data_IF_047059089572
#
_entry.id   IF_047059089572
#
_cell.length_a   1.000
_cell.length_b   1.000
_cell.length_c   1.000
_cell.angle_alpha   90.00
_cell.angle_beta   90.00
_cell.angle_gamma   90.00
#
_symmetry.space_group_name_H-M   'P 1'
#
loop_
_entity.id
_entity.type
_entity.pdbx_description
1 polymer ?
#
# COMPACT_ATOMS: atom_id res chain seq x y z
N UNK A 1 11.09 6.68 -10.84
CA UNK A 1 9.70 5.78 -11.15
C UNK A 1 8.70 6.87 -10.07
N UNK A 2 7.66 6.72 -10.17
CA UNK A 2 6.34 7.26 -9.54
C UNK A 2 5.86 5.95 -9.30
N UNK A 3 5.08 5.25 -8.14
CA UNK A 3 4.48 4.30 -7.86
C UNK A 3 3.18 5.32 -6.93
N UNK A 4 2.09 3.84 -7.16
CA UNK A 4 0.92 4.15 -6.56
C UNK A 4 0.95 3.71 -5.53
N UNK A 5 0.87 3.53 -4.35
CA UNK A 5 0.45 2.71 -3.24
C UNK A 5 -0.53 2.76 -2.26
N UNK A 6 -1.87 1.78 -2.09
CA UNK A 6 -2.70 2.16 -1.28
C UNK A 6 -2.48 0.76 0.16
N UNK A 7 -3.35 0.72 1.16
CA UNK A 7 -2.99 0.73 2.37
C UNK A 7 -4.96 -0.19 2.69
N UNK A 8 -4.13 -1.29 2.83
CA UNK A 8 -5.45 -1.98 3.02
C UNK A 8 -6.33 -1.90 5.08
N UNK A 9 -6.90 -2.02 5.11
CA UNK A 9 -7.89 -1.61 5.95
C UNK A 9 -7.52 0.24 6.65
N UNK A 10 -7.08 0.84 6.20
CA UNK A 10 -7.62 2.28 6.03
C UNK A 10 -8.02 2.89 4.48
N UNK A 11 -9.16 3.79 4.49
CA UNK A 11 -9.05 4.60 4.04
C UNK A 11 -9.44 4.52 2.44
N UNK A 12 -8.25 3.29 1.67
CA UNK A 12 -8.15 2.40 0.22
C UNK A 12 -7.82 3.66 -0.49
N UNK A 13 -7.36 4.75 -0.12
CA UNK A 13 -6.92 6.25 -0.98
C UNK A 13 -5.44 5.09 -1.78
N UNK A 14 -5.12 5.39 -3.43
CA UNK A 14 -3.77 4.97 -3.22
C UNK A 14 -3.49 7.09 -3.35
N UNK A 15 -1.77 6.86 -2.75
CA UNK A 15 -1.30 7.78 -3.02
C UNK A 15 0.27 7.55 -3.99
N UNK A 16 0.57 8.39 -4.23
CA UNK A 16 2.02 8.81 -5.03
C UNK A 16 2.96 8.72 -4.19
N UNK A 17 3.46 7.76 -4.50
CA UNK A 17 5.25 7.57 -4.02
C UNK A 17 6.56 7.87 -4.75
N UNK A 18 7.25 8.54 -4.49
CA UNK A 18 8.76 8.84 -5.52
C UNK A 18 9.61 7.87 -5.30
N UNK A 19 10.07 7.31 -6.35
CA UNK A 19 11.38 6.31 -6.12
C UNK A 19 12.25 6.50 -6.93
N UNK A 20 13.62 5.93 -6.53
CA UNK A 20 15.07 6.29 -7.35
C UNK A 20 14.94 5.05 -8.30
N UNK A 21 14.88 4.58 -9.31
CA UNK A 21 15.26 3.02 -10.22
C UNK A 21 16.07 2.28 -9.99
N UNK A 22 17.47 3.39 -9.65
CA UNK A 22 18.57 2.34 -9.63
C UNK A 22 19.30 1.77 -8.44
N UNK A 23 18.56 2.25 -7.15
CA UNK A 23 19.35 1.93 -6.38
C UNK A 23 18.56 1.88 -5.03
N UNK A 24 17.19 1.94 -5.35
CA UNK A 24 16.22 2.00 -4.19
C UNK A 24 15.68 0.91 -4.11
N UNK A 25 15.25 -0.01 -2.82
CA UNK A 25 15.04 -1.30 -2.35
C UNK A 25 13.56 -1.45 -2.23
N UNK A 26 13.01 -2.70 -1.85
CA UNK A 26 11.83 -2.57 -1.38
C UNK A 26 11.80 -1.47 0.00
N UNK A 27 12.73 -2.17 0.55
CA UNK A 27 12.71 -1.68 1.92
C UNK A 27 13.00 0.13 2.07
N UNK A 28 13.58 0.57 1.33
CA UNK A 28 13.35 2.06 1.41
C UNK A 28 12.32 2.45 0.29
N UNK A 29 11.14 1.61 -0.47
CA UNK A 29 9.98 2.06 -0.14
C UNK A 29 9.15 1.95 1.05
N UNK A 30 9.49 0.77 2.47
CA UNK A 30 8.57 0.56 3.45
C UNK A 30 8.62 2.19 3.98
N UNK A 31 10.13 2.74 4.00
CA UNK A 31 10.56 3.87 4.74
C UNK A 31 9.87 5.17 4.09
N UNK A 32 9.47 5.13 2.57
CA UNK A 32 9.13 6.12 1.93
C UNK A 32 7.58 6.52 2.16
N UNK A 33 7.04 4.82 2.13
CA UNK A 33 5.52 5.21 2.82
C UNK A 33 5.15 5.46 4.04
N UNK A 34 6.33 4.96 4.90
CA UNK A 34 5.58 5.66 6.52
C UNK A 34 6.31 7.03 6.36
N UNK A 35 7.19 7.52 5.93
CA UNK A 35 7.59 8.68 5.84
C UNK A 35 5.98 9.88 5.50
N UNK A 36 5.18 9.13 4.38
CA UNK A 36 4.32 9.87 4.00
C UNK A 36 2.81 9.80 4.87
N UNK A 37 2.75 9.09 5.28
CA UNK A 37 1.98 8.03 6.18
C UNK A 37 1.84 8.20 7.46
N UNK A 38 2.76 9.05 8.28
CA UNK A 38 3.44 8.82 9.14
C UNK A 38 2.69 9.11 10.27
N UNK A 39 1.44 10.15 10.21
CA UNK A 39 0.03 10.36 10.92
C UNK A 39 -0.47 9.38 11.33
N UNK A 40 -1.07 8.16 9.68
CA UNK A 40 -1.94 7.39 9.80
C UNK A 40 -0.81 5.26 10.60
N UNK A 41 0.45 5.93 10.44
CA UNK A 41 1.41 4.84 11.31
C UNK A 41 2.86 5.13 11.86
N UNK A 42 1.86 6.43 12.72
CA UNK A 42 3.03 7.18 14.12
C UNK A 42 3.68 6.03 14.85
N UNK A 43 3.30 4.84 14.91
CA UNK A 43 3.37 3.65 16.02
C UNK A 43 3.82 2.09 15.27
N UNK A 44 3.77 2.21 13.95
CA UNK A 44 4.06 1.09 13.28
C UNK A 44 5.50 0.95 12.50
N UNK A 45 6.31 0.18 12.98
CA UNK A 45 7.87 -0.01 12.20
C UNK A 45 7.62 -0.61 10.78
N UNK A 46 8.23 0.47 10.00
CA UNK A 46 8.42 -0.05 8.28
C UNK A 46 8.82 -1.29 8.01
N UNK A 47 9.21 -2.75 9.18
CA UNK A 47 9.84 -3.67 8.52
C UNK A 47 8.49 -4.12 9.02
N UNK A 48 7.13 -4.21 9.79
CA UNK A 48 5.66 -4.55 10.12
C UNK A 48 5.08 -5.04 9.42
N UNK A 49 5.36 -3.80 8.08
CA UNK A 49 4.56 -3.73 7.51
C UNK A 49 4.66 -4.44 5.82
N UNK A 50 3.98 -5.31 5.44
CA UNK A 50 4.40 -6.39 4.38
C UNK A 50 3.56 -5.40 2.92
N UNK A 51 4.26 -5.47 1.71
CA UNK A 51 4.24 -4.85 0.29
C UNK A 51 3.92 -5.92 -0.25
N UNK A 52 2.69 -5.88 -0.98
CA UNK A 52 2.46 -6.62 -2.55
C UNK A 52 2.40 -5.93 -3.05
N UNK A 53 2.82 -6.53 -4.23
CA UNK A 53 2.05 -5.98 -5.84
C UNK A 53 0.70 -6.02 -5.69
N UNK A 54 0.53 -5.14 -6.62
CA UNK A 54 -1.09 -4.51 -6.78
C UNK A 54 -1.27 -5.18 -8.36
N UNK A 55 -1.10 -6.52 -8.59
CA UNK A 55 -0.92 -7.02 -9.85
C UNK A 55 -1.20 -8.49 -9.73
N UNK A 56 -2.42 -8.64 -10.53
CA UNK A 56 -2.84 -10.35 -10.57
C UNK A 56 -3.15 -10.57 -12.34
N UNK A 57 -2.56 -11.90 -12.50
CA UNK A 57 -2.99 -12.49 -14.23
C UNK A 57 -1.94 -11.57 -14.77
N UNK A 58 -1.30 -10.82 -14.90
CA UNK A 58 -0.53 -9.38 -15.50
C UNK A 58 -0.97 -8.60 -15.45
N UNK A 59 -2.47 -8.23 -14.63
CA UNK A 59 -3.08 -6.80 -14.56
C UNK A 59 -3.22 -6.36 -13.82
N UNK A 60 -3.12 -5.10 -13.56
CA UNK A 60 -2.85 -3.62 -12.54
C UNK A 60 -4.11 -3.81 -12.06
N UNK A 61 -4.03 -2.95 -10.64
CA UNK A 61 -5.40 -3.10 -9.78
C UNK A 61 -5.56 -1.77 -10.33
N UNK A 62 -7.33 -1.45 -10.25
CA UNK A 62 -7.76 -0.39 -11.05
C UNK A 62 -8.25 0.77 -8.94
N UNK A 63 -8.21 1.92 -9.49
CA UNK A 63 -9.15 2.54 -8.56
C UNK A 63 -10.33 2.29 -8.00
N UNK A 64 -11.19 1.57 -8.99
CA UNK A 64 -12.32 0.82 -8.77
C UNK A 64 -12.18 -0.76 -8.10
N UNK A 65 -11.43 -0.91 -8.00
CA UNK A 65 -11.40 -2.25 -7.41
C UNK A 65 -11.42 -2.13 -5.69
N UNK A 66 -11.64 -2.84 -4.84
CA UNK A 66 -11.14 -3.16 -3.49
C UNK A 66 -10.25 -3.57 -3.14
N UNK A 67 -9.20 -2.88 -2.24
CA UNK A 67 -7.95 -3.99 -1.74
C UNK A 67 -8.37 -4.64 -0.59
N UNK A 68 -8.44 -6.16 -1.10
CA UNK A 68 -8.42 -7.20 0.02
C UNK A 68 -7.51 -7.81 -0.81
N UNK A 69 -7.85 -8.93 0.33
CA UNK A 69 -6.71 -10.26 0.60
C UNK A 69 -6.74 -10.87 -0.45
N UNK A 70 -7.48 -10.80 -1.31
CA UNK A 70 -7.50 -11.75 -3.01
C UNK A 70 -6.02 -11.18 -3.66
N UNK A 71 -5.84 -9.67 -3.61
CA UNK A 71 -4.87 -8.95 -4.00
C UNK A 71 -3.37 -9.47 -2.96
N UNK A 72 -3.03 -10.27 -2.33
CA UNK A 72 -2.34 -10.43 -1.41
C UNK A 72 -1.70 -11.54 -2.31
N UNK A 73 -1.25 -11.84 -3.27
CA UNK A 73 -0.48 -13.08 -3.92
C UNK A 73 1.20 -12.48 -3.77
N UNK A 74 1.47 -11.72 -3.96
CA UNK A 74 2.66 -10.88 -5.21
C UNK A 74 3.34 -10.05 -3.76
N UNK A 75 3.92 -11.00 -2.92
CA UNK A 75 4.62 -10.24 -1.64
C UNK A 75 5.96 -9.78 -2.13
N UNK A 76 6.11 -8.47 -1.83
CA UNK A 76 7.27 -7.78 -2.16
C UNK A 76 8.55 -7.73 -0.68
N UNK A 77 9.86 -8.82 -1.55
CA UNK A 77 11.16 -8.60 -0.66
C UNK A 77 11.56 -7.29 -0.36
N UNK A 78 11.95 -7.00 1.00
CA UNK A 78 12.83 -5.83 1.26
C UNK A 78 14.18 -5.44 0.95
N UNK A 79 14.59 -6.78 0.25
CA UNK A 79 16.07 -6.95 -0.45
C UNK A 79 15.82 -6.66 -1.85
N UNK A 80 14.55 -7.25 -2.30
CA UNK A 80 14.93 -6.94 -4.07
C UNK A 80 14.42 -5.15 -4.48
N UNK A 81 15.45 -5.26 -5.04
CA UNK A 81 15.37 -3.92 -6.03
C UNK A 81 14.06 -3.41 -6.89
N UNK A 82 13.83 -2.27 -6.93
CA UNK A 82 12.46 -1.47 -7.16
C UNK A 82 12.79 -1.73 -9.10
N UNK A 83 13.30 -1.17 -9.53
CA UNK A 83 13.71 -1.93 -11.05
C UNK A 83 13.72 -3.15 -11.54
N UNK A 84 13.93 -4.67 -10.20
CA UNK A 84 13.43 -5.92 -11.07
C UNK A 84 12.06 -6.61 -9.64
N UNK A 85 11.67 -5.55 -9.29
CA UNK A 85 10.24 -5.83 -9.01
C UNK A 85 9.34 -5.14 -9.30
N UNK A 86 9.09 -3.74 -10.20
CA UNK A 86 8.47 -3.52 -11.09
C UNK A 86 9.46 -3.02 -12.87
N UNK A 87 9.80 -4.74 -13.18
CA UNK A 87 9.97 -4.93 -14.48
C UNK A 87 9.37 -4.95 -15.82
N UNK A 88 8.05 -4.34 -15.39
CA UNK A 88 6.71 -4.54 -16.32
C UNK A 88 6.04 -3.14 -16.73
N UNK A 89 5.35 -3.13 -17.58
CA UNK A 89 4.83 -1.70 -18.00
C UNK A 89 4.19 -1.28 -16.59
N UNK A 90 4.52 -0.34 -15.80
CA UNK A 90 3.63 0.28 -14.87
C UNK A 90 2.35 0.70 -14.89
N UNK A 91 1.96 0.31 -16.15
CA UNK A 91 0.62 1.17 -16.40
C UNK A 91 0.06 2.58 -16.04
N UNK A 92 -1.19 3.19 -16.28
CA UNK A 92 -1.18 4.45 -16.20
C UNK A 92 -2.83 4.67 -15.22
N UNK A 93 -2.81 5.34 -14.21
CA UNK A 93 -3.79 5.35 -13.13
C UNK A 93 -4.24 3.95 -12.66
N UNK A 94 -2.91 3.30 -12.72
CA UNK A 94 -3.56 2.19 -11.65
C UNK A 94 -2.78 1.87 -9.74
N UNK A 95 -2.94 1.27 -9.18
CA UNK A 95 -2.90 0.93 -7.63
C UNK A 95 -1.38 -0.12 -8.41
N UNK A 96 -0.26 0.18 -7.90
CA UNK A 96 1.14 -0.50 -7.81
C UNK A 96 1.59 -1.32 -6.72
N UNK A 97 0.89 -0.86 -5.54
CA UNK A 97 1.74 -1.46 -4.59
C UNK A 97 0.31 -1.82 -3.47
N UNK A 98 0.30 -2.85 -2.54
CA UNK A 98 -0.58 -2.89 -1.34
C UNK A 98 0.56 -2.95 -0.08
N UNK A 99 0.46 -2.15 0.71
CA UNK A 99 0.79 -1.75 2.22
C UNK A 99 -0.17 -2.46 2.97
N UNK A 100 -0.10 -3.56 3.30
CA UNK A 100 -0.56 -4.34 4.36
C UNK A 100 -0.03 -4.08 5.59
N UNK A 101 -1.07 -3.80 6.97
CA UNK A 101 -0.58 -3.53 8.22
C UNK A 101 -0.67 -4.59 9.17
N UNK A 102 0.27 -4.57 10.13
CA UNK A 102 -0.16 -5.64 10.88
C UNK A 102 -1.57 -5.57 11.92
N UNK A 103 -2.40 -6.74 11.91
CA UNK A 103 -3.63 -7.00 12.07
C UNK A 103 -3.98 -6.23 13.46
N UNK A 104 -3.20 -6.23 14.14
CA UNK A 104 -3.37 -4.86 15.54
C UNK A 104 -3.70 -3.76 14.57
N UNK A 105 -3.61 -3.09 14.14
CA UNK A 105 -3.56 -1.48 13.39
C UNK A 105 -4.77 -1.83 12.48
N UNK A 106 -4.86 -2.78 11.22
CA UNK A 106 -6.21 -2.85 10.67
C UNK A 106 -7.43 -2.79 11.74
N UNK A 107 -7.63 -3.45 12.60
CA UNK A 107 -8.11 -3.53 13.75
C UNK A 107 -8.87 -2.27 13.80
N UNK A 108 -7.84 -1.47 14.18
CA UNK A 108 -8.07 -0.04 14.87
C UNK A 108 -8.50 0.56 13.69
N UNK A 109 -8.28 0.72 12.36
CA UNK A 109 -8.56 1.58 11.44
C UNK A 109 -9.74 1.34 10.99
N UNK A 110 -10.21 -0.24 10.89
CA UNK A 110 -11.08 -0.81 10.70
C UNK A 110 -12.36 0.02 11.70
N UNK A 111 -12.59 -0.31 12.87
CA UNK A 111 -13.33 0.23 14.22
C UNK A 111 -13.60 2.28 13.68
N UNK A 112 -12.18 2.93 13.88
CA UNK A 112 -12.15 4.17 13.11
C UNK A 112 -12.59 4.67 11.94
N UNK A 113 -12.76 3.76 11.16
CA UNK A 113 -14.04 3.55 9.76
C UNK A 113 -14.94 3.60 10.15
N UNK A 114 -15.73 2.69 10.55
CA UNK A 114 -16.77 2.54 11.05
C UNK A 114 -17.74 3.12 12.06
N UNK A 115 -16.77 3.96 12.75
CA UNK A 115 -17.19 5.38 13.63
C UNK A 115 -17.09 6.30 13.04
N UNK A 116 -17.05 6.70 11.64
CA UNK A 116 -16.75 8.02 10.70
C UNK A 116 -17.69 7.40 10.18
N UNK A 117 -18.16 6.23 9.44
CA UNK A 117 -19.52 6.07 9.04
C UNK A 117 -20.47 6.05 9.71
N UNK A 118 -20.47 5.71 10.96
CA UNK A 118 -21.80 5.25 11.47
C UNK A 118 -21.72 7.25 12.07
N UNK A 119 -21.19 7.89 12.43
CA UNK A 119 -21.00 9.34 12.30
C UNK A 119 -21.95 10.09 11.61
N UNK A 120 -21.48 9.71 9.90
CA UNK A 120 -22.15 10.71 8.83
C UNK A 120 -23.71 10.11 8.45
N UNK A 121 -24.08 8.81 8.55
CA UNK A 121 -25.38 8.14 8.92
C UNK A 121 -26.38 8.96 9.93
N UNK A 122 -25.97 9.55 11.14
CA UNK A 122 -26.39 9.91 12.35
C UNK A 122 -26.67 11.30 12.43
N UNK A 123 -26.38 12.23 11.56
CA UNK A 123 -26.30 13.59 11.10
C UNK A 123 -27.76 13.62 9.80
#
# INVERSE_FOLDING_TARGET
MKLFCSIIGADGAAFPVGMRETDDTVGDLKDTIRAKKINDLVNIDADKMRLFLARKDDEWMTTSDTPDDSWLQNELDATKLIEDAFKFDLGKRVVHVLARLPAEVEAEAALAQRKRDWDELVV
#
